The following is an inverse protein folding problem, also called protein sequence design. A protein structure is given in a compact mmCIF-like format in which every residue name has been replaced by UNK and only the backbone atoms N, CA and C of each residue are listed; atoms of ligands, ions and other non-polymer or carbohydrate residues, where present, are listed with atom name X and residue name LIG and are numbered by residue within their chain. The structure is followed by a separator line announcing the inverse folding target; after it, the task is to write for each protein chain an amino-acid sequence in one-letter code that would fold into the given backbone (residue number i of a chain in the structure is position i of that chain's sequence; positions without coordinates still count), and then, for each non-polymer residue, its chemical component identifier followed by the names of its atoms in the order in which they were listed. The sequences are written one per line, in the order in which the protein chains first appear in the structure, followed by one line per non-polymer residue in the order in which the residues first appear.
data_IF_836520017111
#
_entry.id   IF_836520017111
#
_cell.length_a   1.000
_cell.length_b   1.000
_cell.length_c   1.000
_cell.angle_alpha   90.00
_cell.angle_beta   90.00
_cell.angle_gamma   90.00
#
_symmetry.space_group_name_H-M   'P 1'
#
loop_
_entity.id
_entity.type
_entity.pdbx_description
1 polymer ?
#
# COMPACT_ATOMS: atom_id res chain seq x y z
N UNK A 1 25.57 -2.90 -5.83
CA UNK A 1 24.66 -3.72 -4.07
C UNK A 1 25.81 -2.61 -3.31
N UNK A 2 25.03 -2.56 -2.41
CA UNK A 2 25.39 -2.33 -0.68
C UNK A 2 26.12 -3.29 0.05
N UNK A 3 27.59 -2.64 0.36
CA UNK A 3 27.97 -3.81 1.85
C UNK A 3 27.03 -3.59 2.63
N UNK A 4 27.17 -5.35 2.96
CA UNK A 4 25.99 -5.90 3.90
C UNK A 4 26.51 -5.57 5.14
N UNK A 5 25.57 -5.07 5.96
CA UNK A 5 25.65 -4.85 7.32
C UNK A 5 25.99 -6.20 8.09
N UNK A 6 25.91 -6.23 9.76
CA UNK A 6 26.10 -7.46 10.24
C UNK A 6 24.84 -7.49 11.99
N UNK A 7 24.56 -7.77 12.56
CA UNK A 7 23.63 -7.91 13.70
C UNK A 7 25.01 -7.65 14.37
N UNK A 8 25.07 -6.59 15.49
CA UNK A 8 25.77 -6.58 16.22
C UNK A 8 24.84 -6.76 17.62
N UNK A 9 23.55 -6.23 17.80
CA UNK A 9 22.62 -6.46 19.01
C UNK A 9 21.25 -6.44 18.73
N UNK A 10 20.45 -7.53 19.21
CA UNK A 10 19.26 -7.67 19.22
C UNK A 10 18.75 -6.85 20.95
N UNK A 11 17.37 -6.40 20.98
CA UNK A 11 16.87 -6.05 21.93
C UNK A 11 15.19 -6.14 21.43
N UNK A 12 14.60 -6.83 22.10
CA UNK A 12 13.55 -6.74 21.30
C UNK A 12 13.14 -7.00 19.72
N UNK A 13 12.02 -5.69 19.39
CA UNK A 13 11.98 -5.67 18.21
C UNK A 13 13.12 -4.77 17.49
N UNK A 14 13.82 -4.32 18.24
CA UNK A 14 14.83 -3.23 18.19
C UNK A 14 16.35 -3.90 17.91
N UNK A 15 16.84 -3.96 16.80
CA UNK A 15 18.27 -4.30 16.19
C UNK A 15 18.92 -3.39 15.54
N UNK A 16 20.23 -3.47 16.74
CA UNK A 16 21.38 -2.86 16.04
C UNK A 16 22.35 -3.22 15.05
N UNK A 17 22.43 -2.76 13.85
CA UNK A 17 23.60 -3.28 12.95
C UNK A 17 24.86 -2.36 12.92
N UNK A 18 25.68 -3.36 12.84
CA UNK A 18 27.00 -2.53 12.50
C UNK A 18 27.65 -2.75 11.10
N UNK A 19 28.62 -2.02 10.49
CA UNK A 19 28.87 -1.79 9.17
C UNK A 19 27.80 -1.18 8.19
N UNK A 20 26.94 -0.52 8.40
CA UNK A 20 25.74 0.21 7.95
C UNK A 20 26.20 1.05 7.04
N UNK A 21 27.31 1.58 6.95
CA UNK A 21 27.84 2.91 6.43
C UNK A 21 27.15 3.30 4.82
N UNK A 22 26.72 4.80 4.81
CA UNK A 22 25.52 5.18 3.68
C UNK A 22 24.24 4.21 3.98
N UNK A 23 23.67 4.27 4.80
CA UNK A 23 22.41 3.57 5.46
C UNK A 23 21.39 5.27 5.19
N UNK A 24 20.29 4.87 5.16
CA UNK A 24 19.36 6.19 4.66
C UNK A 24 18.67 5.77 6.41
N UNK A 25 18.32 7.00 6.67
CA UNK A 25 16.97 7.12 7.41
C UNK A 25 15.79 6.65 6.79
N UNK A 26 15.09 5.93 7.50
CA UNK A 26 13.65 5.33 7.13
C UNK A 26 13.73 4.39 5.86
N UNK A 27 14.91 3.72 5.26
CA UNK A 27 15.47 2.67 4.43
C UNK A 27 15.11 1.26 5.20
N UNK A 28 14.22 0.89 4.44
CA UNK A 28 13.91 -0.54 4.23
C UNK A 28 15.15 -2.28 4.35
N UNK A 29 15.32 -2.69 5.79
CA UNK A 29 16.53 -3.37 5.43
C UNK A 29 15.80 -4.92 5.76
N UNK A 30 16.46 -5.82 4.93
CA UNK A 30 16.00 -7.17 5.05
C UNK A 30 17.19 -7.97 6.32
N UNK A 31 16.64 -8.31 7.73
CA UNK A 31 17.37 -8.53 9.09
C UNK A 31 17.57 -10.20 9.19
N UNK A 32 19.11 -10.49 9.18
CA UNK A 32 19.53 -12.18 9.82
C UNK A 32 19.12 -12.58 8.37
N UNK A 33 19.15 -14.26 8.20
CA UNK A 33 19.53 -15.62 7.55
C UNK A 33 17.59 -15.48 6.95
N UNK A 34 16.70 -15.23 7.85
CA UNK A 34 15.46 -15.48 7.84
C UNK A 34 14.79 -14.14 7.13
N UNK A 35 15.12 -12.76 6.57
CA UNK A 35 15.28 -11.66 5.91
C UNK A 35 14.12 -10.94 5.95
N UNK A 36 13.74 -10.78 7.69
CA UNK A 36 12.60 -10.07 8.70
C UNK A 36 12.90 -8.91 8.08
N UNK A 37 11.88 -8.27 7.74
CA UNK A 37 11.27 -7.11 7.24
C UNK A 37 11.60 -6.02 8.23
N UNK A 38 12.64 -5.21 8.07
CA UNK A 38 13.05 -3.86 9.59
C UNK A 38 12.90 -2.59 8.74
N UNK A 39 13.22 -1.13 9.36
CA UNK A 39 13.11 -0.06 8.75
C UNK A 39 14.13 0.67 10.09
N UNK A 40 15.11 1.07 9.43
CA UNK A 40 15.87 2.22 9.90
C UNK A 40 15.68 2.95 10.41
N UNK A 41 15.70 3.59 11.73
CA UNK A 41 15.32 4.74 12.57
C UNK A 41 15.95 5.38 13.02
N UNK A 42 17.55 5.14 12.82
CA UNK A 42 18.31 5.98 13.81
C UNK A 42 20.10 5.35 12.82
N UNK A 43 20.44 6.36 12.88
CA UNK A 43 21.98 5.88 11.81
C UNK A 43 22.70 6.76 12.99
N UNK A 44 23.61 6.31 13.29
CA UNK A 44 24.92 6.65 13.82
C UNK A 44 26.52 6.10 13.57
N UNK A 45 27.09 6.94 12.95
CA UNK A 45 28.52 6.77 12.69
C UNK A 45 28.16 5.53 11.57
N UNK A 46 28.98 4.17 11.43
CA UNK A 46 28.70 3.35 11.43
C UNK A 46 27.71 1.82 11.40
N UNK A 47 27.22 2.87 12.75
CA UNK A 47 26.01 2.17 12.88
C UNK A 47 24.87 2.11 12.45
N UNK A 48 23.92 1.00 12.74
CA UNK A 48 22.11 1.54 12.25
C UNK A 48 21.13 0.60 13.49
N UNK A 49 20.17 2.22 13.52
CA UNK A 49 19.25 1.25 14.66
C UNK A 49 18.14 0.67 13.55
N UNK A 50 18.04 -0.47 13.97
CA UNK A 50 16.49 -1.16 13.40
C UNK A 50 15.46 -1.44 13.67
N UNK A 51 13.89 -0.92 13.26
CA UNK A 51 12.95 -1.31 14.17
C UNK A 51 12.76 -2.76 12.92
N UNK A 52 12.45 -3.47 13.25
CA UNK A 52 11.73 -5.13 12.92
C UNK A 52 10.48 -5.25 12.86
N UNK A 53 9.35 -5.23 12.06
CA UNK A 53 8.00 -5.67 11.50
C UNK A 53 7.39 -6.80 11.87
N UNK A 54 8.53 -7.72 12.07
CA UNK A 54 8.32 -9.01 12.45
C UNK A 54 9.05 -9.71 14.02
N UNK A 55 8.84 -10.92 14.39
CA UNK A 55 9.25 -11.02 15.56
C UNK A 55 10.87 -11.73 15.49
N UNK A 56 11.22 -11.30 16.59
CA UNK A 56 13.04 -11.35 16.22
C UNK A 56 13.36 -12.98 17.08
N UNK A 57 13.05 -13.05 17.41
CA UNK A 57 12.98 -14.36 17.91
C UNK A 57 14.04 -15.52 16.88
N UNK A 58 15.13 -15.70 17.39
CA UNK A 58 15.96 -16.58 17.17
C UNK A 58 16.56 -15.97 16.23
N UNK A 59 16.78 -14.74 15.97
CA UNK A 59 18.02 -13.99 14.68
C UNK A 59 18.72 -13.75 16.38
N UNK A 60 20.37 -13.42 15.70
CA UNK A 60 21.49 -13.95 16.30
C UNK A 60 22.39 -12.40 15.63
N UNK A 61 23.21 -11.89 16.92
CA UNK A 61 24.34 -11.63 16.53
C UNK A 61 25.21 -11.60 15.34
N UNK A 62 25.78 -11.28 14.00
CA UNK A 62 26.79 -12.06 12.90
C UNK A 62 26.13 -11.96 12.22
N UNK A 63 24.74 -12.53 12.42
CA UNK A 63 23.72 -12.52 10.91
C UNK A 63 23.92 -11.30 9.89
N UNK A 64 23.50 -11.29 8.40
CA UNK A 64 23.28 -10.22 7.58
C UNK A 64 22.23 -9.66 7.84
N UNK A 65 22.71 -8.09 7.53
CA UNK A 65 21.07 -7.10 7.04
C UNK A 65 21.79 -6.72 5.63
N UNK A 66 20.62 -6.99 5.15
CA UNK A 66 20.96 -6.11 3.45
C UNK A 66 20.10 -5.12 3.25
N UNK A 67 20.47 -3.78 2.97
CA UNK A 67 20.04 -2.97 2.35
C UNK A 67 19.21 -3.24 1.12
N UNK A 68 17.98 -2.58 1.06
CA UNK A 68 16.98 -1.84 -0.13
C UNK A 68 17.02 -0.46 -1.18
N UNK A 69 18.22 0.52 -0.31
CA UNK A 69 17.95 1.44 -0.70
C UNK A 69 16.79 2.50 -1.00
N UNK A 70 15.52 1.71 -0.37
CA UNK A 70 14.34 2.19 -0.53
C UNK A 70 13.37 2.64 0.52
N UNK A 71 12.79 3.39 0.67
CA UNK A 71 11.81 3.36 2.18
C UNK A 71 10.47 2.66 2.23
N UNK A 72 10.25 2.35 2.99
CA UNK A 72 8.53 1.69 2.83
C UNK A 72 7.99 2.08 2.22
N UNK A 73 7.79 1.16 1.11
CA UNK A 73 6.78 1.59 -0.13
C UNK A 73 5.71 0.18 -0.18
N UNK A 74 4.57 1.24 -0.62
CA UNK A 74 3.51 -0.17 -1.28
C UNK A 74 3.33 0.04 -2.61
N UNK A 75 3.01 -1.17 -3.14
CA UNK A 75 2.54 -1.11 -4.53
C UNK A 75 1.16 -0.31 -4.62
N UNK A 76 1.13 0.22 -5.70
CA UNK A 76 -0.39 0.49 -6.13
C UNK A 76 -0.58 0.56 -7.94
N UNK A 77 -1.62 -0.11 -7.85
CA UNK A 77 -2.07 -0.65 -9.56
C UNK A 77 -3.47 -1.08 -9.26
N UNK A 78 -3.61 -2.28 -10.55
CA UNK A 78 -4.90 -2.79 -10.29
C UNK A 78 -4.79 -4.13 -9.75
N UNK A 79 -5.81 -4.80 -8.87
CA UNK A 79 -5.78 -5.97 -8.15
C UNK A 79 -5.39 -5.73 -6.82
N UNK A 80 -5.68 -4.52 -6.37
CA UNK A 80 -5.77 -3.95 -5.34
C UNK A 80 -6.90 -4.11 -4.20
N UNK A 81 -8.21 -4.04 -5.04
CA UNK A 81 -9.35 -4.11 -4.73
C UNK A 81 -9.94 -5.46 -4.20
N UNK A 82 -10.45 -5.29 -3.26
CA UNK A 82 -11.07 -6.93 -2.61
C UNK A 82 -9.99 -7.52 -2.09
N UNK A 83 -8.57 -6.95 -2.25
CA UNK A 83 -7.57 -7.74 -1.08
C UNK A 83 -7.55 -7.61 -0.17
N UNK A 84 -7.07 -8.77 1.47
CA UNK A 84 -6.67 -8.43 2.71
C UNK A 84 -5.11 -8.53 1.98
N UNK A 85 -4.89 -7.77 3.45
CA UNK A 85 -3.55 -7.12 3.64
C UNK A 85 -3.21 -7.25 4.95
N UNK A 86 -1.86 -7.38 5.23
CA UNK A 86 -1.07 -7.42 6.19
C UNK A 86 -0.20 -5.81 6.58
N UNK A 87 0.09 -5.27 7.69
CA UNK A 87 0.65 -4.22 8.15
C UNK A 87 1.70 -3.97 7.15
N UNK A 88 2.53 -4.64 6.23
CA UNK A 88 3.15 -4.56 5.22
C UNK A 88 2.91 -4.76 3.73
N UNK A 89 1.31 -4.97 3.35
CA UNK A 89 1.21 -4.97 2.01
C UNK A 89 1.39 -6.54 1.57
N UNK A 90 1.44 -7.30 2.51
CA UNK A 90 1.53 -8.78 1.99
C UNK A 90 0.08 -9.38 1.60
N UNK A 91 -0.33 -9.94 1.03
CA UNK A 91 -1.63 -10.68 0.78
C UNK A 91 -1.84 -11.70 1.45
N UNK A 92 -2.64 -11.76 2.72
CA UNK A 92 -2.65 -12.73 4.07
C UNK A 92 -3.64 -13.77 3.21
N UNK A 93 -4.32 -14.09 1.95
CA UNK A 93 -4.55 -15.59 1.29
C UNK A 93 -3.59 -16.02 0.85
N UNK A 94 -2.55 -15.54 0.29
CA UNK A 94 -1.29 -15.97 -0.28
C UNK A 94 0.07 -16.24 0.63
N UNK A 95 -0.26 -15.40 1.96
CA UNK A 95 0.82 -16.19 2.83
C UNK A 95 0.23 -17.32 2.96
N UNK A 96 -1.39 -17.00 3.72
CA UNK A 96 -1.93 -18.52 3.92
C UNK A 96 -1.69 -20.17 2.82
N UNK A 97 -1.56 -19.55 1.34
CA UNK A 97 -1.26 -20.44 0.68
C UNK A 97 -0.07 -21.09 0.44
N UNK A 98 0.76 -20.33 1.23
CA UNK A 98 2.39 -20.87 1.35
C UNK A 98 2.46 -21.80 2.76
N UNK A 99 2.13 -21.08 3.63
CA UNK A 99 2.53 -21.41 5.30
C UNK A 99 1.32 -22.11 6.00
N UNK A 100 0.47 -21.90 5.53
CA UNK A 100 -0.86 -22.60 5.87
C UNK A 100 -1.73 -21.61 7.12
N UNK A 101 -2.10 -21.77 8.36
CA UNK A 101 -2.84 -21.22 8.90
C UNK A 101 -1.87 -20.76 9.73
N UNK A 102 -0.83 -20.28 10.26
CA UNK A 102 0.14 -19.43 10.47
C UNK A 102 0.95 -18.43 9.73
N UNK A 103 1.26 -17.46 10.14
CA UNK A 103 2.35 -17.17 9.22
C UNK A 103 3.73 -16.94 9.64
N UNK A 104 4.37 -17.40 8.91
CA UNK A 104 6.11 -17.33 9.09
C UNK A 104 6.48 -16.32 8.67
N UNK A 105 7.21 -16.28 9.44
CA UNK A 105 8.49 -14.94 9.54
C UNK A 105 9.13 -15.03 8.60
N UNK A 106 10.00 -13.93 7.56
CA UNK A 106 10.28 -13.49 6.35
C UNK A 106 9.88 -14.34 5.20
N UNK A 107 8.38 -14.93 5.15
CA UNK A 107 7.80 -14.83 4.11
C UNK A 107 7.44 -13.67 3.43
N UNK A 108 8.01 -13.69 2.21
CA UNK A 108 8.32 -12.60 1.05
C UNK A 108 6.89 -12.99 -0.14
N UNK A 109 6.17 -12.44 -0.22
CA UNK A 109 4.81 -12.63 -1.38
C UNK A 109 4.61 -10.78 -1.92
N UNK A 110 4.65 -10.79 -3.29
CA UNK A 110 4.54 -9.96 -4.02
C UNK A 110 3.22 -9.04 -3.59
N UNK A 111 3.10 -8.13 -3.75
CA UNK A 111 1.89 -7.31 -3.37
C UNK A 111 0.35 -7.10 -4.41
N UNK A 112 0.96 -7.48 -5.51
CA UNK A 112 -0.09 -7.26 -6.51
C UNK A 112 0.53 -8.65 -7.43
N UNK A 113 -0.89 -9.37 -7.67
CA UNK A 113 -0.28 -10.28 -8.48
C UNK A 113 -0.20 -9.91 -10.03
N UNK A 114 1.60 -10.63 -10.09
CA UNK A 114 2.26 -10.65 -11.49
C UNK A 114 2.03 -11.18 -12.49
N UNK A 115 1.01 -12.88 -12.53
CA UNK A 115 0.28 -13.30 -13.20
C UNK A 115 -0.99 -13.19 -13.83
N UNK A 116 -2.05 -12.30 -12.87
CA UNK A 116 -3.06 -11.70 -13.78
C UNK A 116 -2.69 -10.59 -14.68
N UNK A 117 -3.90 -10.70 -15.62
CA UNK A 117 -3.90 -10.09 -16.91
C UNK A 117 -4.82 -9.14 -16.61
N UNK A 118 -4.63 -8.21 -16.68
CA UNK A 118 -6.00 -6.87 -16.98
C UNK A 118 -5.73 -6.69 -18.15
N UNK A 119 -7.45 -6.13 -18.80
CA UNK A 119 -7.92 -5.61 -20.21
C UNK A 119 -7.41 -4.20 -19.91
N UNK A 120 -6.09 -3.60 -20.34
CA UNK A 120 -5.81 -2.15 -20.42
C UNK A 120 -6.15 -1.26 -21.49
N UNK A 121 -7.71 0.05 -21.39
CA UNK A 121 -7.53 0.62 -22.74
C UNK A 121 -6.81 1.86 -22.85
N UNK A 122 -6.58 2.08 -23.47
CA UNK A 122 -5.42 3.92 -23.75
C UNK A 122 -5.97 4.87 -24.09
N UNK A 123 -6.29 5.54 -23.27
CA UNK A 123 -6.74 6.97 -23.55
C UNK A 123 -5.83 7.77 -23.93
N UNK A 124 -4.62 7.90 -23.78
CA UNK A 124 -3.33 8.62 -24.43
C UNK A 124 -2.74 8.00 -25.84
N UNK A 125 -2.50 9.09 -26.90
CA UNK A 125 -1.49 8.07 -28.12
C UNK A 125 0.09 8.30 -28.06
N UNK A 126 0.59 8.22 -29.04
CA UNK A 126 1.76 8.31 -29.02
C UNK A 126 1.79 10.21 -29.60
N UNK A 127 2.63 10.98 -28.88
CA UNK A 127 3.01 12.21 -29.11
C UNK A 127 2.25 13.00 -28.16
N UNK A 128 1.31 12.25 -27.56
CA UNK A 128 0.85 12.99 -25.94
C UNK A 128 1.23 13.56 -25.29
N UNK A 129 1.46 14.99 -25.04
CA UNK A 129 1.87 15.67 -23.50
C UNK A 129 1.47 15.48 -22.41
N UNK A 130 2.01 14.84 -21.65
CA UNK A 130 1.31 14.53 -20.31
C UNK A 130 2.34 15.11 -19.05
N UNK A 131 1.75 15.22 -18.10
CA UNK A 131 2.07 15.81 -16.42
C UNK A 131 1.90 14.26 -15.65
N UNK A 132 2.50 14.42 -14.32
CA UNK A 132 2.15 13.65 -13.29
C UNK A 132 0.98 13.54 -12.83
N UNK A 133 0.38 12.67 -13.04
CA UNK A 133 -1.55 12.27 -12.48
C UNK A 133 -2.26 12.86 -13.47
N UNK A 134 -1.80 12.71 -14.46
CA UNK A 134 -2.73 12.37 -15.77
C UNK A 134 -2.81 10.90 -16.24
N UNK A 135 -4.67 10.82 -16.68
CA UNK A 135 -5.14 9.41 -17.28
C UNK A 135 -3.92 9.13 -18.22
N UNK A 136 -3.01 7.85 -18.39
CA UNK A 136 -2.82 7.32 -19.77
C UNK A 136 -3.85 6.11 -19.85
N UNK A 137 -4.92 5.48 -19.35
CA UNK A 137 -5.68 4.36 -19.83
C UNK A 137 -6.45 4.16 -18.48
N UNK A 138 -7.33 2.79 -18.70
CA UNK A 138 -8.14 2.46 -17.50
C UNK A 138 -8.20 1.00 -17.75
N UNK A 139 -8.34 0.48 -16.59
CA UNK A 139 -8.30 -1.04 -16.65
C UNK A 139 -10.05 -1.34 -15.99
N UNK A 140 -10.80 -2.61 -16.38
CA UNK A 140 -11.79 -2.65 -15.56
C UNK A 140 -11.40 -3.73 -14.01
N UNK A 141 -11.30 -3.18 -13.18
CA UNK A 141 -10.69 -3.54 -11.86
C UNK A 141 -11.84 -4.58 -11.40
N UNK A 142 -12.55 -4.15 -11.15
CA UNK A 142 -14.49 -4.85 -10.87
C UNK A 142 -15.29 -4.34 -11.65
N UNK A 143 -16.60 -5.26 -11.57
CA UNK A 143 -17.78 -4.73 -12.25
C UNK A 143 -18.37 -3.14 -12.21
N UNK A 144 -17.73 -3.03 -10.90
CA UNK A 144 -18.37 -1.18 -10.71
C UNK A 144 -17.13 -0.68 -10.80
N UNK A 145 -16.18 -0.61 -10.54
CA UNK A 145 -15.01 0.44 -10.96
C UNK A 145 -14.04 0.30 -11.99
N UNK A 146 -13.94 1.20 -12.51
CA UNK A 146 -12.62 1.16 -13.30
C UNK A 146 -11.88 2.08 -13.02
N UNK A 147 -10.56 1.30 -12.88
CA UNK A 147 -9.07 1.93 -12.27
C UNK A 147 -8.63 2.64 -13.16
N UNK A 148 -8.00 3.62 -12.56
CA UNK A 148 -7.59 4.77 -13.71
C UNK A 148 -5.75 4.53 -13.74
N UNK A 149 -5.21 4.21 -14.67
CA UNK A 149 -3.91 4.41 -14.80
C UNK A 149 -3.14 5.50 -15.04
N UNK A 150 -2.70 6.27 -13.99
CA UNK A 150 -2.02 7.46 -14.25
C UNK A 150 -0.49 7.52 -14.39
N UNK A 151 -0.34 8.66 -14.87
CA UNK A 151 1.33 8.99 -15.19
C UNK A 151 1.61 9.39 -13.33
N UNK A 152 2.58 8.43 -13.34
CA UNK A 152 3.28 8.57 -11.93
C UNK A 152 4.09 9.81 -11.43
N UNK A 153 3.92 10.44 -9.80
CA UNK A 153 4.15 11.59 -9.24
C UNK A 153 5.78 12.12 -9.96
N UNK A 154 5.70 13.23 -10.04
CA UNK A 154 6.80 14.02 -10.57
C UNK A 154 7.50 13.84 -12.11
N UNK A 155 6.42 13.04 -13.02
CA UNK A 155 6.86 12.66 -14.15
C UNK A 155 6.46 13.58 -15.10
N UNK A 156 6.92 14.12 -16.30
CA UNK A 156 6.17 14.79 -17.05
C UNK A 156 7.06 14.75 -18.26
N UNK A 157 6.46 14.66 -19.77
CA UNK A 157 6.99 14.54 -21.02
C UNK A 157 5.92 14.22 -22.18
N UNK A 158 6.65 13.56 -23.44
CA UNK A 158 5.60 12.64 -24.39
C UNK A 158 5.69 11.29 -24.41
N UNK A 159 4.80 10.74 -24.58
CA UNK A 159 4.23 9.50 -24.58
C UNK A 159 5.08 8.87 -26.05
N UNK A 160 5.74 7.91 -25.64
CA UNK A 160 6.53 6.99 -26.43
C UNK A 160 5.97 5.73 -26.52
N UNK A 161 5.59 4.58 -27.87
CA UNK A 161 5.48 3.38 -27.77
C UNK A 161 4.20 3.24 -27.26
N UNK A 162 3.38 3.91 -26.93
CA UNK A 162 1.91 3.49 -26.29
C UNK A 162 1.59 2.04 -26.65
N UNK A 163 1.38 1.02 -25.65
CA UNK A 163 0.42 -0.10 -26.19
C UNK A 163 -0.77 0.06 -26.81
N UNK A 164 -1.53 -0.88 -28.19
CA UNK A 164 -2.48 -0.83 -27.76
C UNK A 164 -3.84 -1.39 -27.07
N UNK A 165 -5.07 -1.35 -26.98
CA UNK A 165 -5.94 -1.64 -26.30
C UNK A 165 -5.72 -3.44 -25.62
N UNK A 166 -5.48 -3.88 -24.91
CA UNK A 166 -5.43 -5.83 -25.01
C UNK A 166 -5.27 -5.84 -23.39
N UNK A 167 -4.38 -7.33 -23.23
CA UNK A 167 -4.44 -7.72 -21.72
C UNK A 167 -2.70 -7.91 -21.72
N UNK A 168 -2.81 -6.99 -20.43
CA UNK A 168 -1.63 -6.82 -19.62
C UNK A 168 -1.49 -7.16 -18.18
N UNK A 169 0.10 -7.59 -18.13
CA UNK A 169 0.54 -7.75 -16.80
C UNK A 169 0.77 -6.79 -16.15
N UNK A 170 0.69 -6.59 -14.47
CA UNK A 170 0.88 -5.56 -14.19
C UNK A 170 2.35 -4.51 -13.95
N UNK A 171 3.39 -5.64 -14.31
CA UNK A 171 4.41 -5.14 -14.50
C UNK A 171 5.05 -4.85 -15.48
N UNK A 172 3.97 -5.39 -16.76
CA UNK A 172 4.26 -4.89 -17.94
C UNK A 172 4.56 -3.48 -18.53
N UNK A 173 5.45 -3.14 -19.49
CA UNK A 173 5.50 -1.92 -20.00
C UNK A 173 4.45 -1.39 -20.86
N UNK A 174 3.29 0.01 -20.11
CA UNK A 174 2.04 0.43 -21.38
C UNK A 174 2.67 1.12 -22.01
N UNK A 175 3.86 2.46 -21.79
CA UNK A 175 4.40 2.97 -22.47
C UNK A 175 5.22 3.44 -21.82
N UNK A 176 6.64 4.59 -23.02
CA UNK A 176 7.50 5.19 -22.56
C UNK A 176 6.95 6.53 -22.05
N UNK A 177 7.76 7.14 -21.33
CA UNK A 177 7.34 8.88 -20.86
C UNK A 177 8.90 9.80 -21.06
N UNK A 178 8.96 10.22 -21.89
CA UNK A 178 10.59 10.75 -22.61
C UNK A 178 10.07 12.23 -22.46
N UNK A 179 10.96 12.84 -21.16
CA UNK A 179 11.16 13.75 -20.67
C UNK A 179 12.59 14.19 -19.69
N UNK A 180 12.03 15.72 -19.32
CA UNK A 180 13.52 16.18 -18.55
C UNK A 180 14.06 15.14 -17.61
N UNK A 181 13.42 13.99 -17.06
CA UNK A 181 13.89 13.20 -16.12
C UNK A 181 14.23 12.24 -17.09
N UNK A 182 14.48 12.33 -18.29
CA UNK A 182 14.73 11.35 -18.91
C UNK A 182 13.33 10.16 -19.47
N UNK A 183 14.17 8.61 -20.29
CA UNK A 183 13.11 7.79 -20.49
C UNK A 183 12.29 7.18 -19.29
N UNK A 184 11.24 7.25 -18.94
CA UNK A 184 10.80 6.77 -17.90
C UNK A 184 9.85 5.50 -18.22
N UNK A 185 9.98 4.06 -17.88
CA UNK A 185 9.01 3.59 -18.50
C UNK A 185 7.84 3.28 -17.59
N UNK A 186 6.40 3.08 -18.01
CA UNK A 186 5.52 3.58 -17.21
C UNK A 186 4.17 2.32 -17.52
N UNK A 187 3.84 1.71 -16.54
CA UNK A 187 3.31 0.47 -15.87
C UNK A 187 2.08 0.35 -15.40
N UNK A 188 1.28 -0.67 -15.31
CA UNK A 188 0.01 -0.58 -14.90
C UNK A 188 0.01 -0.59 -12.92
N UNK A 189 1.47 -0.85 -12.61
CA UNK A 189 1.40 -0.50 -11.42
C UNK A 189 3.07 0.49 -10.98
N UNK A 190 2.48 1.08 -9.56
CA UNK A 190 3.66 1.89 -9.46
C UNK A 190 4.05 1.64 -8.01
N UNK A 191 5.03 2.34 -7.28
CA UNK A 191 5.84 1.89 -6.08
C UNK A 191 5.52 3.50 -5.43
N UNK A 192 4.52 3.58 -4.26
CA UNK A 192 5.11 5.05 -3.54
C UNK A 192 5.15 4.87 -2.16
N UNK A 193 6.37 5.42 -1.46
CA UNK A 193 6.58 5.50 -0.60
C UNK A 193 5.42 5.94 0.67
N UNK A 194 5.11 5.64 2.12
CA UNK A 194 4.08 5.04 3.23
C UNK A 194 3.66 6.51 3.35
N UNK A 195 5.53 7.31 3.43
CA UNK A 195 5.43 8.49 4.69
C UNK A 195 5.60 9.69 4.23
N UNK A 196 5.40 9.63 2.67
CA UNK A 196 5.21 10.45 2.09
C UNK A 196 3.48 10.63 1.17
N UNK A 197 3.19 11.69 1.16
CA UNK A 197 1.46 11.92 0.61
C UNK A 197 1.83 12.14 -0.41
N UNK A 198 0.40 11.25 -1.14
CA UNK A 198 0.33 11.68 -2.67
C UNK A 198 0.31 13.03 -2.75
N UNK A 199 0.84 13.65 -4.28
CA UNK A 199 0.70 15.39 -4.51
C UNK A 199 -0.91 15.46 -5.48
N UNK A 200 -0.62 16.44 -5.14
CA UNK A 200 -2.31 16.62 -5.22
C UNK A 200 -2.14 18.41 -6.37
N UNK A 201 -2.97 18.38 -7.03
CA UNK A 201 -2.86 20.38 -7.71
C UNK A 201 -3.03 21.40 -6.57
N UNK A 202 -4.24 20.96 -6.14
CA UNK A 202 -4.50 22.03 -5.05
C UNK A 202 -5.56 21.68 -3.52
N UNK A 203 -5.88 21.86 -2.48
CA UNK A 203 -7.06 21.73 -1.49
C UNK A 203 -8.17 22.30 -1.79
N UNK A 204 -9.17 21.83 -1.83
CA UNK A 204 -10.21 22.36 -2.12
C UNK A 204 -11.27 22.20 -0.44
N UNK A 205 -12.24 23.11 -0.10
CA UNK A 205 -12.63 23.01 0.77
C UNK A 205 -13.79 21.74 0.70
N UNK A 206 -14.40 21.20 1.59
CA UNK A 206 -15.51 19.88 1.59
C UNK A 206 -16.23 20.92 2.03
N UNK A 207 -17.19 20.59 0.99
CA UNK A 207 -19.05 21.28 0.83
C UNK A 207 -19.54 20.27 0.39
N UNK A 208 -19.26 18.76 0.44
CA UNK A 208 -20.44 17.82 -0.29
C UNK A 208 -20.22 16.98 1.01
N UNK A 209 -22.07 16.58 1.81
CA UNK A 209 -21.74 15.92 2.85
C UNK A 209 -21.45 14.75 2.87
N UNK A 210 -20.70 13.73 3.70
CA UNK A 210 -20.71 12.50 3.60
C UNK A 210 -22.51 11.68 3.99
N UNK A 211 -23.07 11.56 3.36
CA UNK A 211 -23.90 10.35 3.88
C UNK A 211 -23.88 9.23 4.41
N UNK A 212 -24.12 8.77 5.69
CA UNK A 212 -23.55 7.66 6.80
C UNK A 212 -24.44 6.80 6.94
N UNK A 213 -25.83 6.93 6.30
CA UNK A 213 -27.03 6.02 6.66
C UNK A 213 -27.30 6.03 8.01
N UNK A 214 -26.53 7.10 9.28
CA UNK A 214 -26.49 6.83 10.54
C UNK A 214 -27.66 8.18 10.86
N UNK A 215 -29.02 7.70 11.28
CA UNK A 215 -30.05 9.27 11.59
C UNK A 215 -28.93 10.49 12.55
N UNK A 216 -28.14 9.74 13.60
CA UNK A 216 -27.37 10.23 14.77
C UNK A 216 -26.51 11.04 14.38
N UNK A 217 -25.84 10.32 13.56
CA UNK A 217 -24.23 11.30 12.43
C UNK A 217 -25.09 12.53 11.48
N UNK A 218 -26.02 11.92 10.63
CA UNK A 218 -25.99 12.18 9.41
C UNK A 218 -26.87 14.23 10.12
N UNK A 219 -27.91 13.78 11.08
CA UNK A 219 -28.75 15.04 11.72
C UNK A 219 -27.59 15.69 12.93
N UNK A 220 -26.79 15.09 13.93
CA UNK A 220 -26.45 16.08 14.83
C UNK A 220 -24.89 16.63 14.70
N UNK A 221 -24.12 15.31 14.04
CA UNK A 221 -22.50 15.26 13.74
C UNK A 221 -22.24 15.08 12.20
N UNK A 222 -22.88 15.92 11.38
CA UNK A 222 -23.10 15.99 10.39
C UNK A 222 -21.35 15.82 9.57
N UNK A 223 -20.72 14.73 8.65
CA UNK A 223 -19.51 14.48 8.42
C UNK A 223 -19.22 14.82 7.19
N UNK A 224 -18.44 16.11 6.42
CA UNK A 224 -18.01 16.19 4.97
C UNK A 224 -17.16 15.30 4.51
N UNK A 225 -17.40 15.00 2.95
CA UNK A 225 -16.47 14.14 2.15
C UNK A 225 -14.98 14.78 2.17
N UNK A 226 -14.35 14.03 2.72
CA UNK A 226 -12.51 14.43 2.90
C UNK A 226 -12.90 15.22 4.54
N UNK A 227 -13.71 15.27 4.85
CA UNK A 227 -13.37 15.55 6.66
C UNK A 227 -12.91 14.56 7.11
N UNK A 228 -12.28 14.63 8.75
CA UNK A 228 -12.12 14.09 9.60
C UNK A 228 -13.07 13.86 10.78
N UNK A 229 -13.45 12.70 11.44
CA UNK A 229 -14.19 12.38 12.42
C UNK A 229 -13.42 11.38 13.38
N UNK A 230 -14.08 11.07 14.63
CA UNK A 230 -12.95 10.38 15.61
C UNK A 230 -14.20 9.88 16.56
N UNK A 231 -14.40 8.51 16.73
CA UNK A 231 -15.62 8.08 17.75
C UNK A 231 -14.65 7.29 19.23
N UNK A 232 -14.83 8.69 20.08
CA UNK A 232 -13.95 7.78 21.64
C UNK A 232 -15.12 6.99 21.87
N UNK A 233 -14.72 6.18 22.55
CA UNK A 233 -15.46 4.87 23.61
C UNK A 233 -14.45 3.90 24.42
N UNK A 234 -14.75 3.57 24.91
CA UNK A 234 -14.80 2.47 26.17
C UNK A 234 -14.16 0.93 25.31
N UNK A 235 -13.80 -0.27 25.74
CA UNK A 235 -14.00 -1.30 25.59
C UNK A 235 -15.42 -1.49 25.70
N UNK A 236 -15.84 -2.36 24.31
CA UNK A 236 -17.68 -2.61 24.29
C UNK A 236 -18.63 -1.84 23.88
N UNK A 237 -17.88 -0.32 23.57
CA UNK A 237 -19.14 0.50 23.36
C UNK A 237 -19.92 0.86 22.49
N UNK A 238 -19.90 -0.28 21.45
CA UNK A 238 -19.93 -0.68 19.48
C UNK A 238 -19.37 0.62 19.18
N UNK A 239 -18.01 0.52 18.75
CA UNK A 239 -17.20 1.45 18.07
C UNK A 239 -17.09 0.74 16.69
N UNK A 240 -16.39 -0.48 17.13
CA UNK A 240 -16.39 -1.30 15.82
C UNK A 240 -17.50 -1.72 14.99
N UNK A 241 -18.64 -1.77 15.87
CA UNK A 241 -20.19 -2.03 15.49
C UNK A 241 -20.87 -0.46 14.17
N UNK A 242 -20.15 0.32 14.85
CA UNK A 242 -20.04 1.73 14.26
C UNK A 242 -19.48 2.16 12.83
N UNK A 243 -18.10 1.70 12.89
CA UNK A 243 -16.73 1.83 12.35
C UNK A 243 -18.12 0.88 11.07
N UNK A 244 -18.61 -0.63 11.14
CA UNK A 244 -18.52 -1.58 9.94
C UNK A 244 -20.25 -0.95 9.69
N UNK A 245 -20.90 0.11 10.46
CA UNK A 245 -22.14 0.41 9.61
C UNK A 245 -21.60 1.88 9.05
N UNK A 246 -20.83 2.41 9.15
CA UNK A 246 -20.12 3.45 8.73
C UNK A 246 -19.70 2.49 6.73
N UNK A 247 -19.05 1.71 6.87
CA UNK A 247 -18.00 0.56 6.23
C UNK A 247 -19.01 0.22 5.31
N UNK A 248 -20.42 0.23 5.49
CA UNK A 248 -21.70 -0.60 4.88
C UNK A 248 -22.54 0.04 4.09
N UNK A 249 -22.64 1.46 4.66
CA UNK A 249 -24.37 2.53 4.43
C UNK A 249 -23.54 3.86 3.89
N UNK A 250 -22.10 4.03 3.95
CA UNK A 250 -21.75 5.60 3.49
C UNK A 250 -21.79 5.76 2.15
N UNK A 251 -22.28 6.67 1.72
CA UNK A 251 -22.03 7.23 0.34
C UNK A 251 -20.35 7.39 -0.10
N UNK A 252 -20.03 6.09 -0.44
CA UNK A 252 -17.97 6.48 -0.70
C UNK A 252 -18.29 5.20 -2.02
N UNK A 253 -17.72 5.64 -2.95
CA UNK A 253 -17.20 4.54 -4.16
C UNK A 253 -16.38 3.37 -3.71
N UNK A 254 -15.04 3.90 -2.67
CA UNK A 254 -14.67 2.95 -2.65
C UNK A 254 -14.49 2.79 -0.88
N UNK A 255 -14.21 2.08 0.02
CA UNK A 255 -13.98 2.06 1.31
C UNK A 255 -12.02 1.41 1.44
N UNK A 256 -11.43 1.86 2.10
CA UNK A 256 -10.24 1.25 2.96
C UNK A 256 -10.31 1.24 4.71
N UNK A 257 -10.45 -0.30 4.91
CA UNK A 257 -10.82 -0.40 6.10
C UNK A 257 -9.41 -1.05 6.62
N UNK A 258 -9.01 -0.41 7.85
CA UNK A 258 -7.57 -0.94 8.44
C UNK A 258 -8.04 -0.99 9.79
N UNK A 259 -7.42 -2.22 10.63
CA UNK A 259 -7.38 -2.72 11.93
C UNK A 259 -6.20 -2.78 12.21
N UNK A 260 -5.79 -1.57 13.88
CA UNK A 260 -4.26 -1.68 14.07
C UNK A 260 -4.72 -2.31 15.64
N UNK A 261 -4.56 -3.14 15.75
CA UNK A 261 -3.96 -3.30 17.52
C UNK A 261 -5.63 -4.41 17.51
N UNK A 262 -6.48 -4.00 16.59
CA UNK A 262 -7.84 -4.86 16.20
C UNK A 262 -8.18 -6.41 17.25
N UNK A 263 -9.31 -6.87 18.07
CA UNK A 263 -8.86 -8.61 17.94
C UNK A 263 -9.43 -9.09 16.71
N UNK A 264 -8.25 -10.03 16.88
CA UNK A 264 -8.89 -11.12 15.68
C UNK A 264 -10.05 -11.66 15.22
N UNK A 265 -11.11 -11.32 16.09
CA UNK A 265 -12.17 -12.08 15.49
C UNK A 265 -12.90 -11.11 15.55
N UNK A 266 -13.07 -9.91 15.38
CA UNK A 266 -13.67 -8.79 15.00
C UNK A 266 -13.20 -8.08 13.50
N UNK A 267 -11.71 -8.71 13.37
CA UNK A 267 -11.71 -8.54 12.03
C UNK A 267 -11.87 -10.04 11.18
N UNK A 268 -12.04 -11.20 11.75
CA UNK A 268 -12.71 -12.43 10.90
C UNK A 268 -14.02 -12.05 10.76
N UNK A 269 -14.85 -11.53 11.53
CA UNK A 269 -16.38 -10.97 10.87
C UNK A 269 -16.69 -9.93 10.08
N UNK A 270 -15.65 -8.98 9.75
CA UNK A 270 -15.98 -8.22 8.86
C UNK A 270 -15.18 -9.14 7.54
N UNK A 271 -14.23 -10.07 7.17
CA UNK A 271 -13.84 -10.71 6.49
C UNK A 271 -15.00 -11.74 5.83
N UNK A 272 -15.51 -12.20 6.70
CA UNK A 272 -16.73 -12.92 6.61
C UNK A 272 -18.09 -12.52 5.96
N UNK A 273 -18.53 -10.93 6.34
CA UNK A 273 -19.28 -10.42 6.30
C UNK A 273 -19.85 -9.63 4.79
N UNK A 274 -18.00 -9.26 4.53
CA UNK A 274 -17.97 -8.17 3.76
C UNK A 274 -18.56 -8.96 2.17
N UNK A 275 -17.64 -9.80 2.37
CA UNK A 275 -17.65 -10.65 0.52
C UNK A 275 -19.35 -10.84 0.47
N UNK A 276 -20.15 -11.01 1.65
CA UNK A 276 -22.01 -11.70 1.17
C UNK A 276 -22.47 -10.43 0.94
N UNK A 277 -21.77 -9.06 1.62
CA UNK A 277 -22.65 -8.11 0.88
C UNK A 277 -23.08 -7.31 -0.37
N UNK A 278 -23.95 -7.31 -0.85
CA UNK A 278 -24.58 -6.64 -2.12
C UNK A 278 -25.05 -5.31 -1.91
N UNK A 279 -24.16 -4.20 -2.51
CA UNK A 279 -24.41 -3.27 -3.13
C UNK A 279 -25.68 -3.38 -3.45
N UNK A 280 -26.63 -2.31 -3.09
CA UNK A 280 -27.91 -1.82 -3.00
C UNK A 280 -28.21 -0.66 -4.57
N UNK A 281 -26.78 -0.51 -4.90
CA UNK A 281 -26.84 0.35 -6.08
C UNK A 281 -26.69 -0.60 -7.30
#
# INVERSE_FOLDING_TARGET
MFKEGKIQRVAGPVVIGKNMSGALMYELVKVGESELIGEIIRVEGETATIQVYEETTGIRPGEKIVRTGKPLSVELGPGILGQIYDGIQRPLPKIMDLTGDFIERGVTVPSLDRNREWRFIPVQMDGSKVRSGDVLGTVEETSLIKHKILVPPNISGIVEDMVSEGDYKVEDQICIISGPAGKVPARLMHTWPVRSPRPFKRKVPSDTPLVTGQRIIDFLFPIAKGGTAAIPGGFGTGKTVMQQQLAQWADADIIVYVGCGERGNEMAEVLERFPKLKDPR
#
